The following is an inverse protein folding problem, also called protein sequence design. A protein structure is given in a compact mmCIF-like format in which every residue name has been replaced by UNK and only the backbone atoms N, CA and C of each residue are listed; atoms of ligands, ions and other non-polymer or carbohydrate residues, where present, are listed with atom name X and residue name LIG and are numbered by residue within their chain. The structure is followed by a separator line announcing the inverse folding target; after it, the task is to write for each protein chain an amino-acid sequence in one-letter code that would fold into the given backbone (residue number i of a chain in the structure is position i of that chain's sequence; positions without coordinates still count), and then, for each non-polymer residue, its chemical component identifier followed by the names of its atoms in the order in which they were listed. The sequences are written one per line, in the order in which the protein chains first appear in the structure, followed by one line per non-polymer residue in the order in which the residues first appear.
data_IF_607541483069
#
_entry.id   IF_607541483069
#
_cell.length_a   1.000
_cell.length_b   1.000
_cell.length_c   1.000
_cell.angle_alpha   90.00
_cell.angle_beta   90.00
_cell.angle_gamma   90.00
#
_symmetry.space_group_name_H-M   'P 1'
#
loop_
_entity.id
_entity.type
_entity.pdbx_description
1 polymer ?
#
# COMPACT_ATOMS: atom_id res chain seq x y z
N UNK A 1 5.02 26.19 7.72
CA UNK A 1 4.99 24.21 7.65
C UNK A 1 3.92 24.40 8.92
N UNK A 2 2.86 23.78 8.57
CA UNK A 2 1.28 23.62 9.06
C UNK A 2 1.89 21.47 9.26
N UNK A 3 1.58 21.65 10.54
CA UNK A 3 2.18 20.51 11.19
C UNK A 3 0.50 19.99 11.19
N UNK A 4 0.68 18.54 10.81
CA UNK A 4 -0.43 18.12 10.50
C UNK A 4 -1.09 17.62 11.80
N UNK A 5 -2.58 17.76 11.97
CA UNK A 5 -3.09 17.20 13.26
C UNK A 5 -3.17 15.91 13.48
N UNK A 6 -2.31 15.75 14.40
CA UNK A 6 -1.82 14.30 15.15
C UNK A 6 -3.34 13.36 15.19
N UNK A 7 -4.04 14.14 15.85
CA UNK A 7 -5.79 13.57 16.70
C UNK A 7 -6.85 12.99 14.90
N UNK A 8 -6.24 13.91 14.41
CA UNK A 8 -6.87 13.26 13.29
C UNK A 8 -6.47 11.59 12.63
N UNK A 9 -5.31 11.66 12.62
CA UNK A 9 -4.83 10.39 12.39
C UNK A 9 -4.61 9.24 12.98
N UNK A 10 -5.21 9.30 14.01
CA UNK A 10 -5.30 8.48 15.30
C UNK A 10 -6.92 7.82 15.34
N UNK A 11 -7.43 8.74 14.79
CA UNK A 11 -9.23 8.46 14.61
C UNK A 11 -9.43 7.57 13.08
N UNK A 12 -8.57 7.04 12.34
CA UNK A 12 -8.55 6.74 11.24
C UNK A 12 -7.54 5.21 11.24
N UNK A 13 -6.98 5.06 12.40
CA UNK A 13 -6.48 3.50 12.60
C UNK A 13 -7.35 2.83 12.98
N UNK A 14 -8.54 2.77 12.21
CA UNK A 14 -9.20 1.29 12.41
C UNK A 14 -8.20 0.20 11.65
N UNK A 15 -7.57 -0.78 12.15
CA UNK A 15 -7.41 -1.64 11.20
C UNK A 15 -7.78 -1.98 9.92
N UNK A 16 -6.47 -1.54 8.70
CA UNK A 16 -6.61 -1.54 7.57
C UNK A 16 -7.47 -3.27 6.61
N UNK A 17 -6.98 -3.45 7.37
CA UNK A 17 -7.78 -5.63 7.16
C UNK A 17 -7.89 -5.97 8.37
N UNK A 18 -9.13 -6.35 8.58
CA UNK A 18 -10.16 -7.14 9.96
C UNK A 18 -9.52 -8.48 10.03
N UNK A 19 -8.89 -8.35 11.55
CA UNK A 19 -7.74 -9.41 11.98
C UNK A 19 -8.05 -11.02 11.59
N UNK A 20 -10.05 -10.89 11.47
CA UNK A 20 -10.21 -11.76 11.22
C UNK A 20 -10.30 -12.66 10.23
N UNK A 21 -10.25 -11.58 8.90
CA UNK A 21 -9.32 -11.81 7.53
C UNK A 21 -7.98 -12.56 7.51
N UNK A 22 -7.44 -11.41 7.96
CA UNK A 22 -5.87 -12.29 8.14
C UNK A 22 -5.84 -13.50 8.49
N UNK A 23 -6.51 -13.95 10.09
CA UNK A 23 -6.62 -15.14 10.29
C UNK A 23 -6.89 -16.45 9.51
N UNK A 24 -8.07 -16.00 9.03
CA UNK A 24 -8.64 -16.72 6.93
C UNK A 24 -8.02 -17.00 6.67
N UNK A 25 -7.24 -16.34 5.82
CA UNK A 25 -6.19 -16.53 4.92
C UNK A 25 -4.68 -16.79 5.15
N UNK A 26 -4.30 -16.52 6.57
CA UNK A 26 -2.84 -17.10 6.97
C UNK A 26 -2.81 -18.25 6.91
N UNK A 27 -3.44 -19.41 7.21
CA UNK A 27 -3.14 -20.76 6.61
C UNK A 27 -2.48 -21.25 5.12
N UNK A 28 -3.57 -21.03 4.37
CA UNK A 28 -3.70 -20.67 2.80
C UNK A 28 -2.24 -20.15 2.41
N UNK A 29 -2.22 -18.94 2.66
CA UNK A 29 -0.68 -18.48 2.35
C UNK A 29 0.57 -18.73 2.71
N UNK A 30 0.82 -19.76 4.09
CA UNK A 30 1.55 -20.21 4.51
C UNK A 30 2.13 -21.58 3.86
N UNK A 31 0.67 -22.19 3.26
CA UNK A 31 1.17 -23.57 2.60
C UNK A 31 1.77 -23.59 1.36
N UNK A 32 2.72 -21.89 0.74
CA UNK A 32 3.66 -22.03 -0.03
C UNK A 32 5.17 -21.16 0.47
N UNK A 33 5.15 -21.22 1.29
CA UNK A 33 6.06 -20.50 2.52
C UNK A 33 6.54 -21.31 3.72
N UNK A 34 7.20 -22.50 3.79
CA UNK A 34 7.53 -23.72 4.55
C UNK A 34 8.57 -23.27 5.44
N UNK A 35 9.11 -21.92 4.95
CA UNK A 35 10.35 -21.55 5.96
C UNK A 35 9.95 -20.10 6.60
N UNK A 36 8.43 -20.01 6.96
CA UNK A 36 8.36 -18.99 7.64
C UNK A 36 8.15 -19.33 9.09
N UNK A 37 8.78 -18.46 10.07
CA UNK A 37 8.46 -18.52 11.39
C UNK A 37 7.39 -17.32 12.13
N UNK A 38 6.76 -18.56 13.07
CA UNK A 38 5.70 -17.46 13.46
C UNK A 38 5.99 -15.99 13.85
N UNK A 39 6.93 -15.50 14.41
CA UNK A 39 7.56 -14.12 14.94
C UNK A 39 7.21 -13.10 13.40
N UNK A 40 7.58 -14.29 12.16
CA UNK A 40 7.65 -13.30 10.75
C UNK A 40 6.29 -12.99 10.03
N UNK A 41 5.43 -13.87 10.56
CA UNK A 41 4.27 -13.60 10.22
C UNK A 41 3.52 -12.72 11.34
N UNK A 42 3.91 -12.81 12.17
CA UNK A 42 3.06 -11.78 13.40
C UNK A 42 3.52 -10.47 13.08
N UNK A 43 4.56 -10.15 12.16
CA UNK A 43 5.22 -8.95 12.17
C UNK A 43 4.57 -8.32 10.97
N UNK A 44 4.13 -9.47 10.19
CA UNK A 44 3.22 -9.28 8.28
C UNK A 44 1.94 -9.09 9.16
N UNK A 45 1.12 -9.46 9.83
CA UNK A 45 -0.18 -9.60 10.33
C UNK A 45 -0.18 -7.85 11.22
N UNK A 46 0.87 -7.80 11.98
CA UNK A 46 0.66 -6.08 12.66
C UNK A 46 0.88 -4.97 11.69
N UNK A 47 1.43 -5.02 10.26
CA UNK A 47 1.84 -4.24 9.98
C UNK A 47 0.74 -4.21 8.67
N UNK A 48 -0.20 -5.18 8.21
CA UNK A 48 -1.26 -5.37 7.75
C UNK A 48 -2.35 -4.59 8.15
N UNK A 49 -2.54 -5.15 9.44
CA UNK A 49 -3.85 -4.98 9.95
C UNK A 49 -3.51 -3.30 10.71
N UNK A 50 -2.77 -2.85 11.07
CA UNK A 50 -2.52 -1.44 12.11
C UNK A 50 -2.20 -0.52 10.43
N UNK A 51 -1.52 -1.00 9.58
CA UNK A 51 -0.82 -0.02 8.56
C UNK A 51 0.16 0.86 9.01
N UNK A 52 0.82 0.52 10.39
CA UNK A 52 1.66 0.78 11.26
C UNK A 52 3.20 0.72 10.32
N UNK A 53 4.12 1.77 10.29
CA UNK A 53 5.58 1.35 9.87
C UNK A 53 6.82 0.21 10.49
N UNK A 54 7.68 -0.40 9.75
CA UNK A 54 7.98 -1.19 10.55
C UNK A 54 9.00 -1.02 11.63
N UNK A 55 9.01 0.10 12.44
CA UNK A 55 9.78 0.53 13.58
C UNK A 55 8.47 0.35 14.58
N UNK A 56 7.46 0.47 14.08
CA UNK A 56 6.21 1.06 14.83
C UNK A 56 5.25 -0.61 15.41
N UNK A 57 5.85 -1.53 14.37
CA UNK A 57 5.21 -2.65 14.18
C UNK A 57 6.07 -3.77 15.64
N UNK A 58 7.47 -3.49 15.31
CA UNK A 58 8.69 -4.17 15.87
C UNK A 58 8.20 -3.47 17.77
N UNK A 59 8.39 -2.30 18.07
CA UNK A 59 7.55 -1.95 19.04
C UNK A 59 6.62 -2.58 19.58
N UNK A 60 5.52 -2.59 18.94
CA UNK A 60 4.72 -3.17 19.36
C UNK A 60 4.52 -5.27 19.84
N UNK A 61 5.49 -5.57 19.05
CA UNK A 61 6.01 -6.86 19.33
C UNK A 61 7.19 -7.08 19.72
N UNK A 62 7.69 -6.10 20.76
CA UNK A 62 8.69 -5.91 21.61
C UNK A 62 10.29 -6.66 20.87
N UNK A 63 10.32 -6.14 19.57
CA UNK A 63 11.34 -6.73 18.56
C UNK A 63 12.36 -5.09 18.67
N UNK A 64 13.16 -5.91 18.14
CA UNK A 64 14.14 -5.21 17.21
C UNK A 64 13.67 -4.55 16.32
N UNK A 65 13.84 -2.93 15.99
CA UNK A 65 14.07 -2.39 14.37
C UNK A 65 14.49 -3.00 13.77
N UNK A 66 15.86 -3.46 13.61
CA UNK A 66 16.89 -3.71 12.77
C UNK A 66 16.20 -4.91 12.26
N UNK A 67 15.66 -5.79 13.09
CA UNK A 67 15.61 -6.74 13.09
C UNK A 67 14.11 -7.23 11.91
N UNK A 68 13.06 -6.17 12.19
CA UNK A 68 12.06 -5.66 11.46
C UNK A 68 12.19 -5.36 9.66
N UNK A 69 13.14 -4.39 9.69
CA UNK A 69 13.69 -4.12 8.32
C UNK A 69 14.19 -5.17 7.71
N UNK A 70 15.20 -6.21 7.94
CA UNK A 70 16.08 -7.11 7.89
C UNK A 70 15.04 -8.40 7.18
N UNK A 71 14.08 -8.80 8.15
CA UNK A 71 12.29 -9.48 8.04
C UNK A 71 11.76 -9.44 6.70
N UNK A 72 11.58 -7.96 6.50
CA UNK A 72 10.64 -7.61 5.66
C UNK A 72 11.31 -7.78 4.17
N UNK A 73 13.02 -7.99 4.08
CA UNK A 73 13.63 -7.81 3.22
C UNK A 73 13.53 -9.45 2.38
N UNK A 74 13.18 -10.55 3.31
CA UNK A 74 13.41 -12.02 2.79
C UNK A 74 12.56 -12.43 1.70
N UNK A 75 12.76 -12.81 1.04
CA UNK A 75 12.08 -13.23 0.24
C UNK A 75 11.12 -14.04 0.16
N UNK A 76 10.96 -15.19 0.84
CA UNK A 76 9.61 -15.83 1.47
C UNK A 76 8.77 -14.77 2.17
N UNK A 77 9.26 -13.97 3.18
CA UNK A 77 8.30 -12.97 3.78
C UNK A 77 7.65 -12.32 2.54
N UNK A 78 8.13 -12.08 1.67
CA UNK A 78 8.03 -11.16 0.82
C UNK A 78 6.62 -11.51 -0.01
N UNK A 79 7.06 -12.31 -0.25
CA UNK A 79 5.98 -13.33 -1.31
C UNK A 79 4.49 -13.68 -0.51
N UNK A 80 4.88 -13.95 1.13
CA UNK A 80 3.80 -14.14 2.06
C UNK A 80 3.05 -12.89 2.31
N UNK A 81 3.68 -11.56 2.67
CA UNK A 81 2.89 -10.42 2.52
C UNK A 81 2.14 -10.32 1.56
N UNK A 82 2.71 -10.83 -0.06
CA UNK A 82 1.86 -10.40 -1.02
C UNK A 82 0.96 -11.02 -1.13
N UNK A 83 1.00 -12.64 -1.15
CA UNK A 83 -0.02 -13.38 -1.26
C UNK A 83 -1.25 -12.99 -0.14
N UNK A 84 -1.34 -13.06 1.29
CA UNK A 84 -2.06 -12.46 2.49
C UNK A 84 -2.76 -10.90 1.69
N UNK A 85 -1.53 -10.25 1.69
CA UNK A 85 -2.33 -8.92 0.96
C UNK A 85 -3.67 -8.64 -0.32
N UNK A 86 -3.26 -10.08 -1.47
CA UNK A 86 -4.11 -10.45 -2.32
C UNK A 86 -5.40 -11.28 -1.83
N UNK A 87 -5.33 -12.27 -0.92
CA UNK A 87 -6.39 -12.64 -0.65
C UNK A 87 -7.17 -12.00 0.54
N UNK A 88 -6.67 -11.07 1.32
CA UNK A 88 -7.57 -10.28 1.92
C UNK A 88 -8.09 -9.01 1.16
N UNK A 89 -7.26 -8.21 0.84
CA UNK A 89 -7.43 -7.10 -0.11
C UNK A 89 -8.39 -6.68 -1.30
N UNK A 90 -7.80 -8.32 -2.20
CA UNK A 90 -8.43 -9.05 -2.88
C UNK A 90 -10.36 -8.40 -4.03
N UNK A 91 -10.61 -8.90 -2.25
CA UNK A 91 -12.13 -8.65 -2.32
C UNK A 91 -12.96 -7.12 -2.93
N UNK A 92 -12.08 -6.32 -1.56
CA UNK A 92 -12.19 -4.96 -1.42
C UNK A 92 -11.87 -4.23 -2.29
N UNK A 93 -10.80 -5.04 -3.06
CA UNK A 93 -10.74 -4.24 -4.22
C UNK A 93 -11.74 -4.40 -5.50
N UNK A 94 -12.33 -5.25 -5.63
CA UNK A 94 -13.17 -5.69 -6.62
C UNK A 94 -14.64 -4.73 -6.41
N UNK A 95 -15.14 -4.41 -4.75
CA UNK A 95 -16.34 -3.70 -4.31
C UNK A 95 -15.76 -2.19 -4.27
N UNK A 96 -14.34 -1.95 -4.50
CA UNK A 96 -13.95 -0.77 -4.85
C UNK A 96 -14.12 -0.16 -6.12
N UNK A 97 -14.18 -1.23 -6.81
CA UNK A 97 -13.67 -1.46 -8.57
C UNK A 97 -15.56 -1.11 -9.16
N UNK A 98 -16.24 -1.64 -8.35
CA UNK A 98 -17.82 -1.81 -8.49
C UNK A 98 -18.44 -0.47 -7.95
N UNK A 99 -17.67 0.21 -6.69
CA UNK A 99 -18.15 1.91 -6.38
C UNK A 99 -17.89 2.53 -7.78
N UNK A 100 -16.62 2.08 -7.97
CA UNK A 100 -16.25 3.79 -8.90
C UNK A 100 -16.95 3.16 -10.37
N UNK A 101 -17.13 2.34 -11.08
CA UNK A 101 -18.14 2.16 -12.22
C UNK A 101 -19.51 2.75 -11.47
N UNK A 102 -20.04 2.62 -10.45
CA UNK A 102 -20.77 3.23 -10.27
C UNK A 102 -20.95 4.73 -10.12
N UNK A 103 -19.83 5.45 -10.06
CA UNK A 103 -19.45 6.81 -9.57
C UNK A 103 -19.23 7.17 -11.12
N UNK A 104 -19.42 6.51 -12.26
CA UNK A 104 -19.42 7.34 -13.46
C UNK A 104 -21.27 7.45 -13.96
N UNK A 105 -22.17 7.18 -13.16
CA UNK A 105 -23.50 7.72 -13.25
C UNK A 105 -23.31 8.74 -12.21
N UNK A 106 -22.78 8.96 -11.46
CA UNK A 106 -22.89 10.32 -10.13
C UNK A 106 -23.43 11.35 -11.49
N UNK A 107 -24.29 12.47 -10.49
CA UNK A 107 -24.63 13.56 -10.70
C UNK A 107 -23.50 14.41 -10.81
N UNK A 108 -22.56 14.47 -10.21
CA UNK A 108 -21.66 15.66 -10.07
C UNK A 108 -20.68 14.95 -10.88
N UNK A 109 -20.04 16.13 -11.59
CA UNK A 109 -19.31 16.12 -13.26
C UNK A 109 -18.09 15.70 -12.63
N UNK A 110 -17.11 16.82 -11.15
CA UNK A 110 -16.60 16.40 -10.93
C UNK A 110 -16.11 14.79 -10.43
N UNK A 111 -16.94 14.13 -9.54
CA UNK A 111 -16.86 12.80 -9.35
C UNK A 111 -16.82 11.94 -10.29
N UNK A 112 -17.70 12.06 -11.12
CA UNK A 112 -17.75 11.17 -12.78
C UNK A 112 -16.09 11.41 -13.62
N UNK A 113 -15.94 12.52 -13.70
CA UNK A 113 -14.60 12.74 -14.26
C UNK A 113 -13.74 12.30 -13.61
N UNK A 114 -13.32 12.21 -11.68
CA UNK A 114 -12.29 11.70 -11.00
C UNK A 114 -12.23 10.46 -11.57
N UNK A 115 -13.64 9.88 -11.35
CA UNK A 115 -13.92 8.15 -11.68
C UNK A 115 -13.41 7.69 -13.23
N UNK A 116 -14.22 8.29 -13.99
CA UNK A 116 -13.81 8.11 -15.26
C UNK A 116 -11.73 8.09 -15.64
N UNK A 117 -10.92 8.78 -14.61
CA UNK A 117 -9.66 8.84 -14.75
C UNK A 117 -9.21 8.30 -13.99
N UNK A 118 -9.82 7.54 -12.98
CA UNK A 118 -8.78 6.87 -12.38
C UNK A 118 -9.29 5.30 -12.73
N UNK A 119 -10.27 4.95 -13.31
CA UNK A 119 -10.10 3.93 -14.49
C UNK A 119 -9.33 3.34 -15.36
N UNK A 120 -9.06 4.84 -16.40
CA UNK A 120 -8.48 4.92 -17.67
C UNK A 120 -6.95 4.52 -16.54
N UNK A 121 -6.43 5.17 -15.93
CA UNK A 121 -5.36 5.31 -15.59
C UNK A 121 -4.89 3.50 -15.16
N UNK A 122 -5.88 3.13 -14.35
CA UNK A 122 -5.59 1.59 -14.34
C UNK A 122 -6.07 0.58 -15.64
N UNK A 123 -6.12 1.10 -16.70
CA UNK A 123 -6.47 0.14 -17.64
C UNK A 123 -5.30 0.49 -18.41
N UNK A 124 -4.56 1.34 -18.04
CA UNK A 124 -2.94 1.48 -18.82
C UNK A 124 -3.41 2.44 -20.51
N UNK A 125 -4.82 2.90 -20.46
CA UNK A 125 -5.11 4.14 -21.07
C UNK A 125 -4.77 5.55 -21.08
N UNK A 126 -3.59 5.75 -19.87
CA UNK A 126 -3.27 7.23 -20.20
C UNK A 126 -2.54 7.23 -21.19
N UNK A 127 -2.83 8.80 -22.25
CA UNK A 127 -1.88 9.34 -22.73
C UNK A 127 -1.12 10.19 -22.18
N UNK A 128 0.63 9.18 -22.06
CA UNK A 128 0.91 9.99 -21.64
C UNK A 128 1.78 10.82 -22.43
N UNK A 129 1.60 12.30 -22.26
CA UNK A 129 1.81 13.79 -23.18
C UNK A 129 3.26 13.22 -22.97
N UNK A 130 3.74 13.04 -23.64
CA UNK A 130 5.25 13.01 -24.12
C UNK A 130 5.89 14.29 -23.21
N UNK A 131 6.44 14.37 -22.22
CA UNK A 131 7.62 14.73 -21.49
C UNK A 131 8.78 14.95 -22.17
N UNK A 132 8.68 15.98 -23.06
CA UNK A 132 10.14 16.48 -23.65
C UNK A 132 10.90 16.43 -22.93
N UNK A 133 12.36 15.96 -22.85
CA UNK A 133 12.86 15.70 -21.70
C UNK A 133 13.48 17.85 -22.36
N UNK A 134 13.29 18.28 -20.78
CA UNK A 134 14.05 19.43 -21.13
C UNK A 134 15.39 19.52 -21.20
N UNK A 135 15.69 20.30 -22.50
CA UNK A 135 17.01 20.29 -23.36
C UNK A 135 18.19 21.09 -21.83
N UNK A 136 19.00 20.23 -21.78
CA UNK A 136 19.91 20.91 -20.81
C UNK A 136 20.67 21.77 -21.17
N UNK A 137 20.44 23.22 -20.87
CA UNK A 137 21.03 24.38 -21.22
C UNK A 137 22.48 24.43 -20.31
N UNK A 138 23.54 24.00 -21.04
CA UNK A 138 24.61 24.39 -20.53
C UNK A 138 25.12 25.99 -20.29
N UNK A 139 25.51 26.99 -19.42
CA UNK A 139 25.77 28.06 -19.32
C UNK A 139 26.96 27.94 -18.88
N UNK A 140 28.24 28.56 -19.90
CA UNK A 140 29.88 28.22 -20.10
C UNK A 140 29.85 29.86 -18.90
N UNK A 141 30.26 29.87 -18.05
CA UNK A 141 30.80 31.46 -17.47
C UNK A 141 32.37 31.34 -17.77
N UNK A 142 32.78 32.34 -18.56
CA UNK A 142 34.61 32.65 -18.50
C UNK A 142 34.31 33.96 -17.56
N UNK A 143 34.96 33.56 -16.50
CA UNK A 143 35.66 34.71 -15.83
C UNK A 143 36.94 35.25 -16.23
N UNK A 144 36.89 36.35 -16.72
CA UNK A 144 38.57 37.23 -17.32
C UNK A 144 38.96 37.59 -15.44
#
# INVERSE_FOLDING_TARGET
MTKANVTQQEKYKAGIVPMEDIEKHAPAAQVGNEKLTESQAELVHAILHNGCNPSEAAQQLGRNKAWAYNTLKKQHVIEYRQQLAMMTLGWDATQAMATMRELLGSKSQYVRLEAARDLMDRAGFRQDVVRTPSTAVQINFNVD
#
